data_IF_460771267112
#
_entry.id   IF_460771267112
#
_cell.length_a   1.000
_cell.length_b   1.000
_cell.length_c   1.000
_cell.angle_alpha   90.00
_cell.angle_beta   90.00
_cell.angle_gamma   90.00
#
_symmetry.space_group_name_H-M   'P 1'
#
loop_
_entity.id
_entity.type
_entity.pdbx_description
1 polymer ?
#
# COMPACT_ATOMS: atom_id res chain seq x y z
N UNK A 1 6.38 -4.76 38.81
CA UNK A 1 6.70 -3.97 37.25
C UNK A 1 8.23 -4.40 36.64
N UNK A 2 8.24 -4.84 36.30
CA UNK A 2 9.96 -5.56 35.54
C UNK A 2 10.69 -4.17 34.42
N UNK A 3 11.77 -3.96 35.32
CA UNK A 3 12.00 -2.98 34.35
C UNK A 3 12.61 -3.54 33.09
N UNK A 4 12.13 -2.97 31.74
CA UNK A 4 12.80 -3.42 30.52
C UNK A 4 14.03 -3.09 30.21
N UNK A 5 15.00 -3.86 29.79
CA UNK A 5 16.40 -3.68 29.61
C UNK A 5 16.52 -2.79 28.70
N UNK A 6 17.70 -1.58 28.97
CA UNK A 6 17.68 -0.66 27.85
C UNK A 6 17.80 -1.32 26.52
N UNK A 7 18.45 -2.39 25.69
CA UNK A 7 18.43 -2.82 24.36
C UNK A 7 17.05 -3.54 24.10
N UNK A 8 15.95 -3.54 24.95
CA UNK A 8 14.43 -3.88 24.48
C UNK A 8 13.87 -2.08 24.22
N UNK A 9 14.41 -1.14 25.15
CA UNK A 9 13.74 -0.13 25.08
C UNK A 9 14.47 0.60 23.55
N UNK A 10 16.05 0.47 23.39
CA UNK A 10 16.54 0.52 22.00
C UNK A 10 15.81 -0.05 20.46
N UNK A 11 15.89 -1.49 20.48
CA UNK A 11 15.16 -2.06 19.71
C UNK A 11 13.22 -1.80 18.96
N UNK A 12 12.47 -0.95 20.08
CA UNK A 12 11.48 -0.65 20.48
C UNK A 12 11.31 1.27 19.79
N UNK A 13 12.92 1.91 20.03
CA UNK A 13 12.68 2.83 19.83
C UNK A 13 13.74 3.17 18.16
N UNK A 14 14.01 2.32 17.81
CA UNK A 14 14.90 2.38 16.56
C UNK A 14 14.28 3.08 15.16
N UNK A 15 14.30 3.57 14.60
CA UNK A 15 12.81 3.90 13.54
C UNK A 15 13.75 3.47 12.27
N UNK A 16 13.74 2.36 11.33
CA UNK A 16 13.45 1.72 10.26
C UNK A 16 12.96 2.58 9.56
N UNK A 17 13.22 4.04 8.95
CA UNK A 17 12.89 4.80 8.43
C UNK A 17 12.80 5.26 6.80
N UNK A 18 13.04 3.74 6.36
CA UNK A 18 12.86 2.94 4.83
C UNK A 18 11.71 2.49 4.65
N UNK A 19 11.00 2.27 3.31
CA UNK A 19 10.39 1.25 3.11
C UNK A 19 10.91 -0.05 2.43
N UNK A 20 11.73 -1.01 2.69
CA UNK A 20 11.74 -1.69 2.43
C UNK A 20 11.53 -2.90 1.08
N UNK A 21 10.77 -2.11 0.07
CA UNK A 21 10.33 -2.92 -0.98
C UNK A 21 9.67 -4.12 -1.12
N UNK A 22 9.01 -4.36 0.68
CA UNK A 22 8.49 -5.50 0.57
C UNK A 22 7.23 -6.65 0.02
N UNK A 23 7.09 -5.14 -0.52
CA UNK A 23 5.48 -5.26 -1.40
C UNK A 23 4.18 -5.62 -0.02
N UNK A 24 4.28 -5.97 1.39
CA UNK A 24 3.15 -6.14 2.40
C UNK A 24 2.22 -5.63 2.46
N UNK A 25 2.71 -4.32 2.23
CA UNK A 25 1.19 -3.39 1.99
C UNK A 25 0.12 -4.13 0.92
N UNK A 26 0.76 -4.51 0.24
CA UNK A 26 -0.25 -4.20 -1.00
C UNK A 26 -0.50 -6.05 -0.84
N UNK A 27 0.22 -6.88 -0.34
CA UNK A 27 -0.87 -8.47 -0.21
C UNK A 27 -1.18 -7.73 1.07
N UNK A 28 -1.74 -7.46 2.26
CA UNK A 28 -2.62 -7.27 3.39
C UNK A 28 -3.56 -6.32 3.33
N UNK A 29 -3.20 -5.35 2.60
CA UNK A 29 -4.27 -4.44 2.69
C UNK A 29 -4.73 -3.57 1.26
N UNK A 30 -3.86 -3.97 0.29
CA UNK A 30 -5.14 -3.69 -1.06
C UNK A 30 -6.42 -4.19 -1.38
N UNK A 31 -6.79 -5.24 -0.49
CA UNK A 31 -8.04 -5.33 -0.51
C UNK A 31 -9.16 -4.45 -0.10
N UNK A 32 -8.82 -3.62 0.20
CA UNK A 32 -9.88 -2.72 1.01
C UNK A 32 -9.65 -1.45 0.70
N UNK A 33 -9.08 -0.78 -0.35
CA UNK A 33 -9.13 0.44 -0.69
C UNK A 33 -10.06 1.15 -1.39
N UNK A 34 -10.07 2.70 -1.44
CA UNK A 34 -10.35 3.08 -2.45
C UNK A 34 -9.83 4.67 -3.24
N UNK A 35 -10.10 4.26 -4.67
CA UNK A 35 -9.67 5.61 -5.29
C UNK A 35 -10.11 7.13 -4.53
N UNK A 36 -9.38 8.35 -4.55
CA UNK A 36 -9.96 9.61 -4.40
C UNK A 36 -10.25 9.77 -5.51
N UNK A 37 -10.86 11.27 -5.74
CA UNK A 37 -11.08 12.10 -7.26
C UNK A 37 -10.16 12.14 -7.88
N UNK A 38 -9.13 12.64 -6.88
CA UNK A 38 -7.89 13.56 -7.45
C UNK A 38 -7.49 11.76 -7.93
N UNK A 39 -6.91 10.65 -7.51
CA UNK A 39 -6.47 9.86 -8.17
C UNK A 39 -7.39 9.64 -9.90
N UNK A 40 -9.26 9.20 -9.58
CA UNK A 40 -9.49 9.15 -10.75
C UNK A 40 -9.33 10.34 -11.73
N UNK A 41 -9.09 11.41 -11.32
CA UNK A 41 -8.66 12.79 -12.31
C UNK A 41 -7.32 12.48 -12.98
N UNK A 42 -6.49 12.59 -11.86
CA UNK A 42 -5.06 12.17 -12.11
C UNK A 42 -4.92 10.67 -13.40
N UNK A 43 -5.48 9.68 -13.38
CA UNK A 43 -5.26 8.18 -14.28
C UNK A 43 -6.47 8.72 -15.47
N UNK A 44 -7.62 9.71 -15.28
CA UNK A 44 -7.87 10.03 -16.56
C UNK A 44 -6.83 10.75 -17.65
N UNK A 45 -6.32 11.98 -16.63
CA UNK A 45 -5.49 13.03 -17.47
C UNK A 45 -4.22 12.17 -18.26
N UNK A 46 -3.83 11.25 -17.63
CA UNK A 46 -2.96 10.35 -17.92
C UNK A 46 -3.16 8.99 -18.82
N UNK A 47 -4.38 9.12 -19.51
CA UNK A 47 -4.75 8.06 -20.02
C UNK A 47 -4.55 6.64 -19.50
N UNK A 48 -4.59 5.97 -18.66
CA UNK A 48 -4.58 4.91 -17.62
C UNK A 48 -5.77 4.60 -17.68
N UNK A 49 -6.19 3.78 -18.59
CA UNK A 49 -7.72 3.11 -18.87
C UNK A 49 -7.74 1.94 -17.86
N UNK A 50 -6.52 1.32 -17.85
CA UNK A 50 -6.33 -0.04 -17.10
C UNK A 50 -6.10 0.35 -15.41
N UNK A 51 -5.82 1.37 -15.21
CA UNK A 51 -6.21 1.60 -13.65
C UNK A 51 -8.24 1.82 -13.15
N UNK A 52 -8.34 3.22 -14.94
CA UNK A 52 -9.83 3.36 -14.38
C UNK A 52 -10.65 1.72 -14.27
N UNK A 53 -10.68 0.80 -14.77
CA UNK A 53 -11.33 -0.25 -15.47
C UNK A 53 -11.03 -1.11 -14.17
N UNK A 54 -10.19 -0.86 -12.97
CA UNK A 54 -10.33 -1.53 -12.06
C UNK A 54 -10.75 -0.76 -10.74
N UNK A 55 -11.53 0.07 -10.89
CA UNK A 55 -12.71 0.80 -9.82
C UNK A 55 -13.94 0.62 -9.76
N UNK A 56 -14.43 0.46 -8.79
CA UNK A 56 -16.16 -0.41 -9.68
C UNK A 56 -16.43 0.50 -8.95
N UNK A 57 -18.13 1.00 -9.37
CA UNK A 57 -18.70 1.70 -8.61
C UNK A 57 -19.10 2.36 -8.12
N UNK A 58 -18.63 1.85 -6.79
CA UNK A 58 -18.45 2.42 -5.12
C UNK A 58 -17.16 2.96 -4.77
N UNK A 59 -16.28 2.93 -5.80
CA UNK A 59 -14.92 3.75 -5.68
C UNK A 59 -14.07 2.56 -5.13
N UNK A 60 -14.43 1.31 -5.41
CA UNK A 60 -13.27 0.35 -4.53
C UNK A 60 -12.33 -0.13 -5.22
N UNK A 61 -11.01 -0.35 -5.19
CA UNK A 61 -10.10 -0.64 -5.96
C UNK A 61 -9.75 -1.66 -5.31
N UNK A 62 -8.61 -2.69 -6.00
CA UNK A 62 -8.25 -2.81 -7.29
C UNK A 62 -9.30 -4.26 -7.61
N UNK A 63 -10.06 -4.13 -8.32
CA UNK A 63 -11.20 -4.89 -8.40
C UNK A 63 -10.78 -5.60 -9.95
N UNK A 64 -11.21 -7.07 -10.40
CA UNK A 64 -11.30 -7.84 -11.27
C UNK A 64 -12.04 -6.81 -12.45
N UNK A 65 -12.06 -5.88 -13.87
CA UNK A 65 -12.41 -5.13 -14.48
C UNK A 65 -13.58 -5.82 -15.40
N UNK A 66 -14.17 -7.29 -15.51
CA UNK A 66 -14.90 -8.11 -15.80
C UNK A 66 -15.94 -8.29 -14.97
N UNK A 67 -15.85 -8.58 -13.70
CA UNK A 67 -16.80 -9.18 -13.21
C UNK A 67 -16.85 -7.73 -11.68
N UNK A 68 -16.23 -6.79 -11.84
CA UNK A 68 -16.10 -5.93 -10.14
C UNK A 68 -15.82 -6.41 -9.29
N UNK A 69 -15.55 -8.03 -9.01
CA UNK A 69 -14.94 -8.46 -7.66
C UNK A 69 -13.84 -7.87 -7.51
N UNK A 70 -13.61 -8.08 -5.65
CA UNK A 70 -11.93 -7.28 -5.53
C UNK A 70 -11.29 -8.39 -5.26
N UNK A 71 -9.95 -7.91 -5.97
CA UNK A 71 -9.01 -9.06 -6.11
C UNK A 71 -8.66 -9.33 -4.68
N UNK A 72 -7.60 -10.30 -4.25
CA UNK A 72 -7.31 -10.24 -2.91
C UNK A 72 -6.08 -9.86 -2.53
N UNK A 73 -5.09 -9.58 -3.83
CA UNK A 73 -3.75 -8.71 -4.14
C UNK A 73 -3.91 -7.64 -4.77
N UNK A 74 -2.77 -6.72 -4.70
CA UNK A 74 -2.85 -5.77 -5.72
C UNK A 74 -1.94 -6.06 -7.56
N UNK A 75 -2.74 -5.94 -8.36
CA UNK A 75 -2.25 -6.31 -9.30
C UNK A 75 -0.97 -5.59 -10.34
N UNK A 76 -0.79 -4.78 -9.45
CA UNK A 76 0.48 -4.03 -9.44
C UNK A 76 1.60 -4.07 -8.80
N UNK A 77 1.27 -5.01 -7.95
CA UNK A 77 2.80 -5.66 -7.02
C UNK A 77 3.27 -6.39 -8.10
N UNK A 78 4.70 -6.62 -8.24
CA UNK A 78 5.94 -7.18 -8.92
C UNK A 78 6.70 -7.53 -8.07
N UNK A 79 6.96 -9.03 -7.73
CA UNK A 79 8.00 -9.76 -7.12
C UNK A 79 9.08 -9.52 -8.09
N UNK A 80 10.59 -8.81 -7.61
CA UNK A 80 11.91 -9.06 -8.31
C UNK A 80 12.91 -9.75 -8.06
N UNK A 81 12.73 -9.79 -6.25
CA UNK A 81 13.23 -11.14 -5.48
C UNK A 81 13.24 -11.64 -4.33
N UNK A 82 13.41 -12.71 -3.75
CA UNK A 82 12.71 -12.80 -2.22
C UNK A 82 12.73 -11.62 -1.61
N UNK A 83 11.80 -11.66 -1.04
CA UNK A 83 11.74 -10.22 -0.07
C UNK A 83 11.80 -9.13 -0.81
N UNK A 84 11.60 -8.68 -1.90
CA UNK A 84 11.70 -7.67 -2.56
C UNK A 84 10.83 -7.43 -3.55
N UNK A 85 9.71 -6.35 -3.68
CA UNK A 85 9.05 -6.17 -4.43
C UNK A 85 8.88 -4.46 -5.12
N UNK A 86 7.74 -4.54 -6.56
CA UNK A 86 7.86 -3.19 -6.95
C UNK A 86 6.14 -2.98 -6.83
N UNK A 87 6.20 -1.30 -6.78
CA UNK A 87 4.44 -1.00 -7.73
C UNK A 87 5.06 -0.73 -9.09
N UNK A 88 4.56 -1.51 -10.13
CA UNK A 88 4.59 -1.47 -11.39
C UNK A 88 4.01 0.29 -12.09
N UNK A 89 3.02 0.81 -10.47
CA UNK A 89 2.42 2.31 -10.80
C UNK A 89 2.71 2.92 -9.94
N UNK A 90 4.24 3.11 -9.49
CA UNK A 90 4.54 3.64 -8.23
C UNK A 90 4.42 5.02 -8.35
N UNK A 91 5.16 5.82 -9.14
CA UNK A 91 4.66 7.30 -9.57
C UNK A 91 3.42 7.65 -9.66
N UNK A 92 2.15 6.85 -10.25
CA UNK A 92 1.17 7.14 -10.36
C UNK A 92 0.07 6.25 -9.30
N UNK A 93 0.70 5.97 -8.37
CA UNK A 93 -0.01 4.90 -7.05
C UNK A 93 -1.38 5.88 -6.36
N UNK A 94 -2.26 5.08 -6.01
CA UNK A 94 -3.32 5.86 -5.34
C UNK A 94 -2.45 6.58 -4.39
N UNK A 95 -3.86 7.55 -4.05
CA UNK A 95 -3.43 8.17 -2.77
C UNK A 95 -3.32 7.69 -1.22
N UNK A 96 -4.02 6.63 -1.24
CA UNK A 96 -4.36 6.01 -0.53
C UNK A 96 -3.06 4.98 0.14
N UNK A 97 -2.36 4.44 -1.39
CA UNK A 97 -1.25 3.71 -1.13
C UNK A 97 -0.04 4.62 -0.77
N UNK A 98 0.23 5.70 -0.96
CA UNK A 98 0.86 7.03 -0.69
C UNK A 98 0.71 7.29 0.63
N UNK A 99 0.00 7.19 1.10
CA UNK A 99 -0.48 7.59 2.80
C UNK A 99 0.38 6.76 3.82
N UNK A 100 0.12 5.26 3.27
CA UNK A 100 0.53 4.45 4.04
C UNK A 100 1.57 4.29 4.87
N UNK A 101 1.99 4.08 5.85
CA UNK A 101 1.11 4.09 6.92
C UNK A 101 -0.26 4.46 7.21
N UNK A 102 -1.36 4.20 7.28
CA UNK A 102 -2.77 5.03 7.60
C UNK A 102 -2.88 5.00 9.12
N UNK A 103 -3.66 5.63 9.55
CA UNK A 103 -4.33 5.61 11.14
C UNK A 103 -4.81 3.95 11.26
N UNK A 104 -5.08 3.32 9.95
CA UNK A 104 -5.45 2.26 10.28
C UNK A 104 -4.83 1.27 10.68
N UNK A 105 -3.86 1.29 10.38
CA UNK A 105 -2.54 0.77 10.65
C UNK A 105 -2.06 1.06 11.80
N UNK A 106 -2.41 2.00 12.51
CA UNK A 106 -1.21 3.07 13.88
C UNK A 106 -0.42 3.69 13.21
N UNK A 107 -0.07 4.22 12.23
CA UNK A 107 0.77 4.44 11.74
C UNK A 107 1.91 3.57 11.84
N UNK A 108 1.88 2.36 11.53
CA UNK A 108 2.75 1.19 11.23
C UNK A 108 2.88 0.22 10.04
N UNK A 109 4.37 0.24 9.72
CA UNK A 109 4.02 -0.91 8.41
C UNK A 109 4.35 -1.79 9.55
N UNK A 110 3.75 -3.10 8.92
CA UNK A 110 3.86 -4.56 9.41
C UNK A 110 5.22 -4.81 9.11
N UNK A 111 6.15 -4.45 8.71
CA UNK A 111 7.48 -4.84 8.62
C UNK A 111 8.18 -4.02 10.18
N UNK A 112 7.27 -3.19 10.56
CA UNK A 112 7.90 -2.58 11.93
C UNK A 112 8.61 -1.54 11.49
N UNK A 113 9.10 -0.80 10.41
CA UNK A 113 9.27 0.25 9.95
C UNK A 113 8.78 1.74 9.37
N UNK A 114 9.12 2.46 9.57
CA UNK A 114 8.35 3.86 9.43
C UNK A 114 8.29 4.17 7.84
N UNK A 115 7.38 4.75 7.07
CA UNK A 115 7.63 5.04 6.15
C UNK A 115 7.73 6.40 6.32
N UNK A 116 8.23 6.82 6.52
CA UNK A 116 8.50 9.31 6.40
C UNK A 116 7.63 9.95 5.16
#
# INVERSE_FOLDING_TARGET
>A
MKSMTGRLKELLTTPKDNCLACGECCRQFSWHLKASENDLERWRRLGRNDLLERVNRLGWIWVDPVTAERLPVCPFLEEIEPDTAICSIHAIKPDICRAYPTAEQYGQCLRGLQVK
#
